data_IF_015163026973
#
_entry.id   IF_015163026973
#
_cell.length_a   1.000
_cell.length_b   1.000
_cell.length_c   1.000
_cell.angle_alpha   90.00
_cell.angle_beta   90.00
_cell.angle_gamma   90.00
#
_symmetry.space_group_name_H-M   'P 1'
#
loop_
_entity.id
_entity.type
_entity.pdbx_description
1 polymer ?
#
# COMPACT_ATOMS: atom_id res chain seq x y z
N UNK A 1 -9.33 25.41 -23.44
CA UNK A 1 -9.79 24.26 -23.44
C UNK A 1 -8.35 23.54 -24.15
N UNK A 2 -7.27 23.69 -23.47
CA UNK A 2 -6.10 22.95 -23.52
C UNK A 2 -5.08 22.97 -22.06
N UNK A 3 -6.03 21.49 -21.47
CA UNK A 3 -5.39 21.20 -20.57
C UNK A 3 -4.29 20.81 -20.78
N UNK A 4 -3.25 21.76 -20.15
CA UNK A 4 -1.90 21.82 -19.71
C UNK A 4 -1.17 20.51 -19.34
N UNK A 5 -0.58 19.68 -20.14
CA UNK A 5 0.08 18.07 -20.05
C UNK A 5 1.22 18.71 -18.90
N UNK A 6 1.42 19.41 -18.40
CA UNK A 6 2.27 19.27 -17.15
C UNK A 6 1.24 19.35 -15.89
N UNK A 7 0.11 19.77 -15.83
CA UNK A 7 -0.93 20.05 -14.80
C UNK A 7 -1.44 18.01 -14.73
N UNK A 8 -1.51 17.42 -15.64
CA UNK A 8 -2.17 16.51 -16.39
C UNK A 8 -0.93 15.48 -15.96
N UNK A 9 0.94 15.17 -15.72
CA UNK A 9 1.56 14.84 -15.37
C UNK A 9 1.49 14.90 -13.62
N UNK A 10 1.63 16.19 -13.28
CA UNK A 10 1.55 16.45 -11.76
C UNK A 10 0.57 15.85 -10.96
N UNK A 11 -0.63 15.50 -11.56
CA UNK A 11 -1.93 14.41 -10.77
C UNK A 11 -1.68 13.42 -10.55
N UNK A 12 -1.27 12.48 -11.69
CA UNK A 12 -1.10 11.28 -12.13
C UNK A 12 0.34 10.59 -11.36
N UNK A 13 1.00 12.07 -11.03
CA UNK A 13 2.31 11.68 -10.19
C UNK A 13 1.73 11.60 -8.49
N UNK A 14 0.97 12.47 -8.21
CA UNK A 14 0.30 12.75 -7.39
C UNK A 14 -0.56 11.46 -6.81
N UNK A 15 -1.18 10.71 -7.65
CA UNK A 15 -2.21 9.78 -7.60
C UNK A 15 -1.27 8.61 -7.65
N UNK A 16 -0.43 8.34 -8.43
CA UNK A 16 0.48 7.42 -8.24
C UNK A 16 1.32 7.18 -6.81
N UNK A 17 1.97 8.76 -6.18
CA UNK A 17 2.55 8.57 -5.06
C UNK A 17 1.58 7.99 -3.52
N UNK A 18 0.29 8.43 -3.53
CA UNK A 18 -0.53 8.10 -2.76
C UNK A 18 -0.87 6.57 -3.13
N UNK A 19 -0.76 5.81 -4.43
CA UNK A 19 -1.04 4.30 -4.21
C UNK A 19 0.54 3.67 -4.66
N UNK A 20 1.03 3.65 -3.79
CA UNK A 20 2.40 3.21 -3.98
C UNK A 20 2.88 2.11 -4.14
N UNK A 21 1.94 0.58 -3.77
CA UNK A 21 1.40 -0.09 -4.03
C UNK A 21 0.63 -0.71 -4.83
N UNK A 22 0.08 -0.21 -5.65
CA UNK A 22 -0.85 -0.31 -6.77
C UNK A 22 -0.85 -1.52 -7.54
N UNK A 23 -1.68 -2.17 -7.63
CA UNK A 23 -1.27 -3.45 -8.52
C UNK A 23 -0.48 -4.49 -7.76
N UNK A 24 0.36 -4.16 -6.72
CA UNK A 24 1.10 -5.70 -6.31
C UNK A 24 -0.05 -6.36 -5.28
N UNK A 25 0.66 -7.72 -5.35
CA UNK A 25 0.17 -8.18 -4.16
C UNK A 25 1.42 -8.21 -2.83
N UNK A 26 0.64 -8.45 -1.34
CA UNK A 26 1.22 -8.60 -0.82
C UNK A 26 0.95 -9.67 0.60
N UNK A 27 1.92 -9.53 1.33
CA UNK A 27 1.98 -11.17 2.29
C UNK A 27 2.60 -10.56 3.22
N UNK A 28 1.66 -10.69 4.34
CA UNK A 28 1.85 -10.12 5.67
C UNK A 28 1.71 -11.01 6.60
N UNK A 29 3.54 -10.99 7.40
CA UNK A 29 3.44 -11.80 8.52
C UNK A 29 3.55 -10.54 9.90
N UNK A 30 3.05 -10.48 10.77
CA UNK A 30 2.72 -9.60 11.70
C UNK A 30 3.43 -10.11 13.32
N UNK A 31 3.92 -9.71 13.77
CA UNK A 31 4.56 -9.80 15.22
C UNK A 31 6.05 -10.82 15.24
N UNK A 32 7.14 -9.78 15.12
CA UNK A 32 8.09 -10.14 16.06
C UNK A 32 8.94 -8.81 16.91
N UNK A 33 7.57 -7.77 16.94
CA UNK A 33 8.41 -6.38 17.56
C UNK A 33 6.76 -5.89 18.04
N UNK A 34 5.52 -6.41 18.28
CA UNK A 34 4.47 -5.68 18.73
C UNK A 34 3.37 -5.55 17.91
N UNK A 35 3.46 -5.53 16.28
CA UNK A 35 2.70 -5.03 15.33
C UNK A 35 1.99 -6.19 14.48
N UNK A 36 0.40 -6.26 15.21
CA UNK A 36 -0.32 -7.28 14.46
C UNK A 36 -0.13 -7.36 12.69
N UNK A 37 -0.36 -8.21 12.46
CA UNK A 37 -0.56 -8.37 11.19
C UNK A 37 -1.85 -7.80 10.40
N UNK A 38 -3.13 -7.78 11.08
CA UNK A 38 -4.20 -6.67 10.41
C UNK A 38 -3.97 -5.22 10.46
N UNK A 39 -2.90 -4.87 11.37
CA UNK A 39 -2.74 -3.23 11.34
C UNK A 39 -1.93 -2.94 10.24
N UNK A 40 -0.77 -3.73 9.48
CA UNK A 40 -0.19 -3.75 8.38
C UNK A 40 -0.67 -4.29 7.25
N UNK A 41 -2.16 -4.85 7.17
CA UNK A 41 -2.97 -5.38 6.15
C UNK A 41 -3.71 -3.65 5.90
N UNK A 42 -4.28 -2.87 7.03
CA UNK A 42 -5.49 -1.85 6.33
C UNK A 42 -4.23 -0.84 6.24
N UNK A 43 -3.07 -0.60 6.50
CA UNK A 43 -2.15 0.32 5.95
C UNK A 43 -1.76 -0.10 4.30
N UNK A 44 -0.99 -1.34 4.01
CA UNK A 44 -0.94 -1.81 2.71
C UNK A 44 -2.53 -1.30 2.24
N UNK A 45 -3.39 -1.84 2.27
CA UNK A 45 -4.61 -1.39 1.89
C UNK A 45 -4.94 -0.16 1.62
N UNK A 46 -4.52 0.72 2.05
CA UNK A 46 -4.58 1.68 2.04
C UNK A 46 -3.38 2.79 0.92
N UNK A 47 -2.43 1.60 0.71
CA UNK A 47 -1.38 2.04 -0.53
C UNK A 47 -1.64 1.61 -1.88
N UNK A 48 -2.53 0.68 -1.74
CA UNK A 48 -3.26 0.27 -2.93
C UNK A 48 -2.64 -1.30 -3.27
N UNK A 49 -2.56 -2.13 -2.31
CA UNK A 49 -1.81 -3.39 -1.84
C UNK A 49 -3.10 -4.33 -2.02
N UNK A 50 -2.68 -5.65 -3.01
CA UNK A 50 -3.56 -6.53 -2.68
C UNK A 50 -3.19 -7.64 -2.04
N UNK A 51 -3.78 -7.80 -0.58
CA UNK A 51 -3.55 -8.50 0.26
C UNK A 51 -3.45 -10.08 -0.61
N UNK A 52 -2.36 -11.06 -0.27
CA UNK A 52 -3.24 -12.59 -0.22
C UNK A 52 -2.82 -13.32 0.91
N UNK A 53 -2.34 -12.71 1.80
CA UNK A 53 -1.93 -13.61 2.94
C UNK A 53 -1.93 -12.14 4.01
N UNK A 54 -2.34 -12.62 5.49
CA UNK A 54 -2.49 -11.64 6.57
C UNK A 54 -2.35 -12.91 7.41
N UNK A 55 -0.80 -12.56 8.84
CA UNK A 55 -1.27 -13.59 9.62
C UNK A 55 -0.10 -12.68 10.75
N UNK A 56 -0.09 -13.10 11.92
CA UNK A 56 0.24 -12.70 13.33
C UNK A 56 1.07 -13.95 13.76
N UNK A 57 2.00 -14.18 14.18
CA UNK A 57 3.27 -15.38 14.21
C UNK A 57 4.23 -14.55 15.00
N UNK A 58 4.06 -14.84 16.00
CA UNK A 58 5.21 -14.27 17.29
C UNK A 58 6.66 -15.21 16.49
N UNK A 59 7.53 -15.38 16.20
CA UNK A 59 8.82 -16.29 16.13
C UNK A 59 10.01 -15.70 17.40
N UNK A 60 9.32 -16.19 18.41
CA UNK A 60 10.39 -16.38 19.46
C UNK A 60 11.80 -16.48 19.45
#
# INVERSE_FOLDING_TARGET
MYKNSAFKRNKEKEEQCMAILKDKYAIIIGDRDGVPGPAIEECAKTAGAKIAYSSTECFV
#
